data_IF_207645883357
#
_entry.id   IF_207645883357
#
_cell.length_a   1.000
_cell.length_b   1.000
_cell.length_c   1.000
_cell.angle_alpha   90.00
_cell.angle_beta   90.00
_cell.angle_gamma   90.00
#
_symmetry.space_group_name_H-M   'P 1'
#
loop_
_entity.id
_entity.type
_entity.pdbx_description
1 polymer ?
#
# COMPACT_ATOMS: atom_id res chain seq x y z
N UNK A 1 8.57 -7.96 -9.72
CA UNK A 1 8.38 -9.41 -9.00
C UNK A 1 9.09 -10.53 -9.97
N UNK A 2 9.19 -10.70 -10.93
CA UNK A 2 9.58 -11.62 -12.32
C UNK A 2 11.18 -11.35 -11.89
N UNK A 3 11.67 -10.74 -12.09
CA UNK A 3 13.24 -9.91 -11.64
C UNK A 3 13.71 -10.41 -10.30
N UNK A 4 12.90 -10.38 -8.79
CA UNK A 4 12.95 -10.51 -7.93
C UNK A 4 13.02 -12.33 -7.83
N UNK A 5 12.08 -12.65 -8.53
CA UNK A 5 12.45 -14.51 -8.90
C UNK A 5 13.55 -14.75 -9.24
N UNK A 6 13.61 -14.39 -10.16
CA UNK A 6 14.76 -14.43 -10.88
C UNK A 6 16.55 -14.09 -10.23
N UNK A 7 16.34 -13.35 -9.59
CA UNK A 7 17.56 -12.82 -8.65
C UNK A 7 17.33 -13.93 -7.08
N UNK A 8 16.85 -14.95 -7.17
CA UNK A 8 16.57 -16.19 -5.98
C UNK A 8 15.53 -15.54 -4.42
N UNK A 9 14.89 -14.55 -4.94
CA UNK A 9 13.63 -14.16 -4.14
C UNK A 9 12.99 -15.49 -4.38
N UNK A 10 12.52 -16.26 -3.07
CA UNK A 10 11.44 -17.52 -3.05
C UNK A 10 10.02 -16.78 -3.54
N UNK A 11 8.95 -17.24 -3.66
CA UNK A 11 7.49 -16.96 -3.34
C UNK A 11 7.03 -17.29 -2.06
N UNK A 12 7.54 -17.70 -1.18
CA UNK A 12 7.52 -17.75 0.21
C UNK A 12 7.98 -16.07 0.98
N UNK A 13 8.92 -15.96 0.48
CA UNK A 13 9.45 -14.50 1.07
C UNK A 13 8.89 -13.01 0.38
N UNK A 14 8.17 -13.28 -0.73
CA UNK A 14 7.47 -12.19 -1.10
C UNK A 14 6.06 -12.50 -0.65
N UNK A 15 5.63 -13.47 -0.26
CA UNK A 15 4.33 -13.42 0.71
C UNK A 15 4.26 -12.45 2.00
N UNK A 16 5.66 -12.30 2.64
CA UNK A 16 6.30 -11.70 3.43
C UNK A 16 6.15 -10.26 3.26
N UNK A 17 6.96 -9.48 2.10
CA UNK A 17 7.34 -8.62 1.62
C UNK A 17 6.21 -7.57 1.55
N UNK A 18 4.86 -7.78 1.19
CA UNK A 18 3.48 -7.02 1.40
C UNK A 18 2.60 -7.04 0.47
N UNK A 19 1.20 -6.68 0.31
CA UNK A 19 0.18 -6.82 -0.80
C UNK A 19 0.76 -7.02 -2.24
N UNK A 20 1.14 -6.64 -2.54
CA UNK A 20 1.30 -6.62 -4.13
C UNK A 20 2.37 -7.49 -4.44
N UNK A 21 3.40 -7.52 -3.84
CA UNK A 21 4.70 -9.01 -4.30
C UNK A 21 3.35 -10.05 -3.71
N UNK A 22 2.95 -10.25 -2.43
CA UNK A 22 2.22 -11.59 -2.72
C UNK A 22 1.32 -12.08 -3.64
N UNK A 23 0.26 -10.96 -3.96
CA UNK A 23 -0.51 -10.98 -5.04
C UNK A 23 -0.26 -11.40 -6.40
N UNK A 24 0.82 -10.81 -6.81
CA UNK A 24 1.90 -10.88 -8.22
C UNK A 24 2.70 -12.54 -8.06
N UNK A 25 3.05 -12.60 -6.96
CA UNK A 25 3.90 -13.79 -6.32
C UNK A 25 3.15 -15.14 -6.67
N UNK A 26 1.71 -15.14 -6.48
CA UNK A 26 0.68 -15.73 -6.61
C UNK A 26 0.43 -16.47 -7.97
N UNK A 27 -0.17 -15.15 -8.77
CA UNK A 27 -0.37 -15.35 -9.99
C UNK A 27 0.58 -15.85 -10.98
N UNK A 28 1.98 -15.87 -10.72
CA UNK A 28 3.29 -16.08 -10.90
C UNK A 28 2.97 -17.46 -10.83
N UNK A 29 2.82 -18.02 -9.54
CA UNK A 29 3.04 -19.04 -8.99
C UNK A 29 1.98 -20.62 -9.67
N UNK A 30 0.68 -19.78 -10.21
CA UNK A 30 -0.36 -20.04 -11.23
C UNK A 30 -1.26 -20.50 -10.12
N UNK A 31 -1.20 -20.11 -8.55
CA UNK A 31 -2.25 -20.47 -7.36
C UNK A 31 -3.50 -19.18 -7.36
N UNK A 32 -3.30 -18.33 -8.36
CA UNK A 32 -4.11 -17.44 -9.07
C UNK A 32 -4.17 -16.89 -10.41
N UNK A 33 -5.51 -17.22 -10.79
CA UNK A 33 -5.75 -16.37 -12.62
C UNK A 33 -5.66 -14.69 -12.55
N UNK A 34 -5.19 -14.49 -13.76
CA UNK A 34 -4.32 -13.12 -13.57
C UNK A 34 -5.94 -12.21 -13.42
N UNK A 35 -7.05 -12.31 -13.91
CA UNK A 35 -7.89 -11.68 -13.64
C UNK A 35 -8.48 -11.83 -12.12
N UNK A 36 -8.37 -12.96 -10.99
CA UNK A 36 -8.72 -12.79 -9.80
C UNK A 36 -7.76 -12.75 -9.25
N UNK A 37 -6.58 -12.57 -9.53
CA UNK A 37 -5.52 -11.68 -8.77
C UNK A 37 -5.76 -10.85 -8.62
N UNK A 38 -6.50 -9.80 -9.52
CA UNK A 38 -6.47 -8.57 -10.34
C UNK A 38 -7.45 -8.06 -8.99
N UNK A 39 -8.33 -8.38 -9.34
CA UNK A 39 -9.70 -8.11 -8.66
C UNK A 39 -9.64 -7.98 -7.19
N UNK A 40 -9.08 -9.21 -6.90
CA UNK A 40 -8.59 -9.88 -5.41
C UNK A 40 -7.71 -8.60 -4.60
N UNK A 41 -6.75 -8.20 -5.41
CA UNK A 41 -5.51 -6.88 -5.08
C UNK A 41 -5.91 -5.53 -5.35
N UNK A 42 -6.95 -5.39 -6.23
CA UNK A 42 -7.50 -3.84 -6.21
C UNK A 42 -8.54 -3.99 -4.87
N UNK A 43 -9.43 -4.93 -4.82
CA UNK A 43 -10.12 -4.84 -3.02
C UNK A 43 -9.02 -4.35 -2.03
N UNK A 44 -8.19 -5.53 -1.68
CA UNK A 44 -7.69 -5.51 -0.80
C UNK A 44 -6.64 -3.98 -0.55
N UNK A 45 -6.12 -3.72 -1.41
CA UNK A 45 -5.70 -1.87 -1.47
C UNK A 45 -6.80 -0.92 -1.49
N UNK A 46 -8.06 -0.96 -1.89
CA UNK A 46 -8.85 -0.23 -1.19
C UNK A 46 -9.68 -0.22 0.11
N UNK A 47 -9.56 -1.73 0.65
CA UNK A 47 -9.13 -2.06 2.21
C UNK A 47 -8.22 -1.59 2.67
N UNK A 48 -7.25 -2.15 2.68
CA UNK A 48 -6.00 -1.33 2.82
C UNK A 48 -6.02 0.30 3.00
N UNK A 49 -6.11 1.42 1.89
CA UNK A 49 -5.98 2.84 2.44
C UNK A 49 -7.26 3.35 3.51
N UNK A 50 -8.53 1.98 3.68
CA UNK A 50 -9.63 2.80 4.38
C UNK A 50 -9.39 2.34 5.69
N UNK A 51 -8.47 1.60 5.90
CA UNK A 51 -7.49 0.99 7.17
C UNK A 51 -6.80 2.31 7.75
N UNK A 52 -6.16 2.97 6.61
CA UNK A 52 -4.76 3.62 6.82
C UNK A 52 -5.60 4.98 7.30
N UNK A 53 -6.48 4.99 6.65
CA UNK A 53 -7.75 6.56 6.69
C UNK A 53 -8.37 6.36 8.41
N UNK A 54 -8.56 5.32 8.77
CA UNK A 54 -9.06 4.64 10.32
C UNK A 54 -7.53 4.99 11.22
N UNK A 55 -6.41 4.80 10.89
CA UNK A 55 -5.59 4.65 11.67
C UNK A 55 -5.46 6.58 11.64
N UNK A 56 -5.41 6.94 11.08
CA UNK A 56 -4.31 8.20 11.30
C UNK A 56 -6.12 9.30 12.33
N UNK A 57 -7.48 9.20 11.60
CA UNK A 57 -8.15 9.64 12.76
C UNK A 57 -8.07 9.15 14.00
N UNK A 58 -7.63 7.87 13.95
CA UNK A 58 -7.49 7.43 15.77
C UNK A 58 -6.05 8.43 16.32
N UNK A 59 -4.96 8.64 15.42
CA UNK A 59 -3.84 9.64 16.00
C UNK A 59 -4.50 10.92 16.24
N UNK A 60 -5.35 11.44 15.48
CA UNK A 60 -5.88 12.83 15.58
C UNK A 60 -6.69 12.76 17.05
N UNK A 61 -7.67 11.72 17.11
CA UNK A 61 -8.27 11.63 18.42
C UNK A 61 -7.24 11.21 19.84
N UNK A 62 -6.41 10.79 19.30
CA UNK A 62 -5.14 10.69 20.86
C UNK A 62 -4.43 12.03 20.86
N UNK A 63 -4.67 13.38 20.13
CA UNK A 63 -3.79 14.06 20.37
C UNK A 63 -2.90 14.52 19.28
N UNK A 64 -2.76 13.97 18.25
CA UNK A 64 -1.53 14.13 17.22
C UNK A 64 -1.96 14.83 16.20
N UNK A 65 -1.52 15.99 16.30
CA UNK A 65 -2.27 17.20 15.06
C UNK A 65 -1.66 16.32 13.32
N UNK A 66 -2.61 15.95 12.33
CA UNK A 66 -2.12 16.09 10.93
C UNK A 66 -2.56 16.99 10.12
N UNK A 67 -1.84 17.46 9.38
CA UNK A 67 -1.81 18.38 8.90
C UNK A 67 -2.01 17.82 7.34
N UNK A 68 -3.14 17.68 6.84
CA UNK A 68 -3.73 16.88 5.99
C UNK A 68 -3.73 18.13 4.90
N UNK A 69 -3.04 17.60 3.81
CA UNK A 69 -2.88 17.81 2.39
C UNK A 69 -3.87 17.50 1.32
N UNK A 70 -4.64 18.47 0.63
CA UNK A 70 -6.25 18.21 -0.63
C UNK A 70 -5.24 18.40 -1.43
N UNK A 71 -5.97 16.85 -2.21
CA UNK A 71 -5.56 16.06 -3.53
C UNK A 71 -4.04 15.90 -3.71
N UNK A 72 -2.82 15.96 -2.34
CA UNK A 72 -1.60 15.68 -2.54
C UNK A 72 -0.95 16.98 -3.06
N UNK A 73 -1.26 18.26 -3.15
CA UNK A 73 -0.22 19.06 -3.83
C UNK A 73 0.24 19.64 -2.75
N UNK A 74 1.90 19.22 -4.01
CA UNK A 74 3.11 19.79 -3.32
C UNK A 74 3.08 21.29 -2.80
N UNK A 75 2.71 22.10 -3.21
CA UNK A 75 2.88 23.43 -2.95
C UNK A 75 2.20 23.46 -1.60
N UNK A 76 1.13 23.18 -1.08
CA UNK A 76 0.35 23.48 -0.29
C UNK A 76 1.34 22.95 1.09
N UNK A 77 1.89 21.59 0.40
CA UNK A 77 2.72 21.25 1.92
C UNK A 77 4.13 22.01 2.23
N UNK A 78 4.71 22.56 0.93
CA UNK A 78 5.65 23.50 1.02
C UNK A 78 5.44 24.45 2.42
N UNK A 79 4.24 25.11 2.02
CA UNK A 79 3.89 26.25 2.80
C UNK A 79 3.33 25.68 3.96
N UNK A 80 3.06 24.60 4.64
CA UNK A 80 3.21 24.55 5.78
C UNK A 80 4.46 24.12 6.18
N UNK A 81 5.30 23.83 5.86
CA UNK A 81 6.52 23.47 6.08
C UNK A 81 7.10 24.95 6.27
N UNK A 82 7.28 25.57 5.64
CA UNK A 82 8.09 26.70 5.86
C UNK A 82 7.30 27.68 7.11
N UNK A 83 5.87 27.54 7.50
CA UNK A 83 5.09 28.21 8.43
C UNK A 83 5.32 27.83 10.13
N UNK A 84 5.94 26.49 10.36
CA UNK A 84 6.79 25.78 11.45
C UNK A 84 8.40 26.08 11.73
#
# INVERSE_FOLDING_TARGET
VEILLNSGITHEQLERFGLEYRFISRYLLGTLKLEEMWKKLNTAIHQFSKRQMTFFRNMEKNGIQIYWIPEGKLESALDLIKLN
#
